data_IF_878323829814
#
_entry.id   IF_878323829814
#
_cell.length_a   1.000
_cell.length_b   1.000
_cell.length_c   1.000
_cell.angle_alpha   90.00
_cell.angle_beta   90.00
_cell.angle_gamma   90.00
#
_symmetry.space_group_name_H-M   'P 1'
#
loop_
_entity.id
_entity.type
_entity.pdbx_description
1 polymer ?
#
# COMPACT_ATOMS: atom_id res chain seq x y z
N UNK A 1 -22.50 1.15 -12.95
CA UNK A 1 -21.95 2.49 -13.71
C UNK A 1 -23.11 2.92 -14.99
N UNK A 2 -23.56 3.77 -15.05
CA UNK A 2 -24.48 4.40 -15.85
C UNK A 2 -23.43 4.65 -17.47
N UNK A 3 -23.81 4.86 -18.69
CA UNK A 3 -23.24 5.60 -20.04
C UNK A 3 -22.53 6.64 -19.56
N UNK A 4 -23.71 7.46 -19.41
CA UNK A 4 -23.29 9.25 -18.86
C UNK A 4 -21.84 8.98 -17.87
N UNK A 5 -22.01 8.22 -16.44
CA UNK A 5 -21.02 8.17 -15.69
C UNK A 5 -19.47 7.76 -16.63
N UNK A 6 -19.94 6.51 -17.27
CA UNK A 6 -18.57 6.21 -18.48
C UNK A 6 -17.78 7.21 -19.05
N UNK A 7 -19.06 7.94 -19.80
CA UNK A 7 -18.30 9.16 -20.57
C UNK A 7 -17.58 9.85 -19.97
N UNK A 8 -18.54 10.55 -18.84
CA UNK A 8 -18.07 11.44 -17.92
C UNK A 8 -16.64 11.08 -17.71
N UNK A 9 -15.66 10.09 -16.69
CA UNK A 9 -14.68 9.71 -16.54
C UNK A 9 -13.88 9.37 -17.65
N UNK A 10 -14.30 8.83 -18.67
CA UNK A 10 -13.35 9.04 -20.02
C UNK A 10 -12.80 10.47 -20.80
N UNK A 11 -13.83 11.16 -20.47
CA UNK A 11 -13.39 12.86 -21.01
C UNK A 11 -12.24 13.61 -19.63
N UNK A 12 -12.19 13.06 -18.85
CA UNK A 12 -11.40 13.35 -17.44
C UNK A 12 -10.34 12.85 -17.78
N UNK A 13 -10.33 11.22 -18.10
CA UNK A 13 -8.90 10.59 -18.43
C UNK A 13 -8.13 10.99 -19.96
N UNK A 14 -9.31 11.66 -20.65
CA UNK A 14 -8.39 11.96 -21.97
C UNK A 14 -7.64 13.55 -21.36
N UNK A 15 -8.20 14.14 -20.75
CA UNK A 15 -7.62 15.71 -19.91
C UNK A 15 -6.46 15.22 -19.86
N UNK A 16 -6.61 14.41 -18.59
CA UNK A 16 -5.66 14.29 -17.39
C UNK A 16 -4.18 13.43 -17.96
N UNK A 17 -3.96 12.99 -19.17
CA UNK A 17 -2.95 12.34 -19.88
C UNK A 17 -1.79 13.24 -20.01
N UNK A 18 -0.74 12.45 -19.44
CA UNK A 18 0.00 11.46 -19.64
C UNK A 18 -0.47 10.57 -18.51
N UNK A 19 -0.90 11.41 -17.46
CA UNK A 19 -1.36 10.69 -15.93
C UNK A 19 -2.22 9.78 -15.58
N UNK A 20 -2.64 9.57 -14.72
CA UNK A 20 -3.69 8.55 -14.62
C UNK A 20 -4.19 9.68 -13.49
N UNK A 21 -6.16 9.64 -14.61
CA UNK A 21 -6.99 10.17 -13.77
C UNK A 21 -7.98 9.00 -12.38
N UNK A 22 -8.35 9.85 -11.69
CA UNK A 22 -8.96 9.25 -10.71
C UNK A 22 -10.34 10.12 -9.86
N UNK A 23 -11.45 9.42 -9.92
CA UNK A 23 -12.52 10.29 -9.31
C UNK A 23 -13.46 8.97 -8.67
N UNK A 24 -14.33 9.39 -8.21
CA UNK A 24 -15.59 8.66 -7.26
C UNK A 24 -17.05 8.82 -8.33
N UNK A 25 -17.75 7.94 -8.51
CA UNK A 25 -18.94 7.44 -8.35
C UNK A 25 -20.10 7.59 -6.95
N UNK A 26 -20.94 8.67 -7.12
CA UNK A 26 -21.78 9.14 -6.09
C UNK A 26 -23.22 9.13 -6.39
N UNK A 27 -23.59 8.15 -5.39
CA UNK A 27 -25.20 8.02 -5.45
C UNK A 27 -25.85 9.44 -5.21
N UNK A 28 -26.27 10.41 -5.84
CA UNK A 28 -27.05 11.50 -5.80
C UNK A 28 -28.68 11.45 -6.13
N UNK A 29 -29.45 11.65 -4.95
CA UNK A 29 -30.92 11.01 -5.24
C UNK A 29 -30.98 9.95 -6.12
N UNK A 30 -30.58 8.80 -5.75
CA UNK A 30 -30.85 7.65 -6.54
C UNK A 30 -29.90 7.61 -7.78
N UNK A 31 -29.25 8.66 -8.18
CA UNK A 31 -28.70 8.54 -9.43
C UNK A 31 -27.11 8.21 -9.44
N UNK A 32 -26.60 7.76 -10.10
CA UNK A 32 -24.48 7.58 -10.26
C UNK A 32 -24.57 8.80 -11.17
N UNK A 33 -23.66 9.52 -10.41
CA UNK A 33 -22.96 10.97 -10.83
C UNK A 33 -21.54 10.56 -10.90
N UNK A 34 -20.57 11.11 -12.09
CA UNK A 34 -18.97 11.35 -11.74
C UNK A 34 -18.60 12.16 -10.97
N UNK A 35 -17.91 11.94 -10.00
CA UNK A 35 -17.18 13.14 -9.52
C UNK A 35 -15.66 12.99 -9.59
N UNK A 36 -15.28 13.68 -10.77
CA UNK A 36 -13.72 13.88 -10.86
C UNK A 36 -12.56 14.86 -9.77
N UNK A 37 -11.67 13.96 -9.37
CA UNK A 37 -10.72 13.66 -8.61
C UNK A 37 -9.51 14.41 -8.74
N UNK A 38 -8.79 15.55 -8.42
CA UNK A 38 -7.60 15.76 -8.64
C UNK A 38 -6.20 14.39 -7.70
N UNK A 39 -5.67 13.99 -8.85
CA UNK A 39 -4.07 13.27 -8.84
C UNK A 39 -3.54 13.84 -8.14
N UNK A 40 -3.23 13.67 -6.88
CA UNK A 40 -2.01 13.98 -5.99
C UNK A 40 -0.48 13.30 -6.00
N UNK A 41 -0.79 12.36 -6.70
CA UNK A 41 0.67 11.36 -6.80
C UNK A 41 1.54 12.07 -7.64
N UNK A 42 2.70 12.07 -7.60
CA UNK A 42 4.36 12.66 -8.35
C UNK A 42 4.21 11.69 -9.03
N UNK A 43 3.89 10.32 -9.45
CA UNK A 43 4.03 9.31 -10.43
C UNK A 43 3.07 9.34 -11.12
N UNK A 44 3.25 9.40 -12.71
CA UNK A 44 1.97 8.94 -13.48
C UNK A 44 1.34 7.89 -13.87
N UNK A 45 1.88 6.66 -13.68
CA UNK A 45 1.29 5.78 -13.24
C UNK A 45 0.96 5.31 -12.10
N UNK A 46 0.50 6.34 -11.11
CA UNK A 46 -0.50 6.15 -10.02
C UNK A 46 -1.07 7.44 -9.57
N UNK A 47 -2.09 6.87 -8.40
CA UNK A 47 -3.23 7.97 -8.19
C UNK A 47 -3.35 7.82 -6.62
N UNK A 48 -3.57 9.22 -6.16
CA UNK A 48 -3.79 9.81 -4.67
C UNK A 48 -4.93 10.80 -4.82
N UNK A 49 -6.25 10.31 -4.55
CA UNK A 49 -7.06 11.07 -4.81
C UNK A 49 -6.85 12.29 -3.78
N UNK A 50 -7.31 13.86 -4.02
CA UNK A 50 -7.20 14.50 -2.98
C UNK A 50 -8.07 14.24 -1.86
N UNK A 51 -7.66 14.68 -0.77
CA UNK A 51 -8.63 14.28 0.26
C UNK A 51 -10.01 14.94 0.64
N UNK A 52 -9.54 16.71 -0.33
CA UNK A 52 -10.53 17.92 -0.11
C UNK A 52 -11.70 17.14 -1.19
N UNK A 53 -11.23 16.45 -2.28
CA UNK A 53 -12.46 16.13 -3.75
C UNK A 53 -12.80 15.04 -2.88
N UNK A 54 -12.68 13.91 -2.21
CA UNK A 54 -13.17 12.76 -1.40
C UNK A 54 -14.16 13.20 -0.37
N UNK A 55 -14.11 14.34 0.12
CA UNK A 55 -14.77 14.77 1.39
C UNK A 55 -15.97 15.49 0.50
N UNK A 56 -16.04 16.39 0.07
CA UNK A 56 -16.49 16.79 -0.95
C UNK A 56 -17.42 15.94 -1.90
N UNK A 57 -17.11 15.18 -2.32
CA UNK A 57 -17.68 13.89 -2.95
C UNK A 57 -18.80 13.23 -1.52
N UNK A 58 -18.13 13.25 -0.50
CA UNK A 58 -18.94 12.27 0.59
C UNK A 58 -20.33 13.52 0.88
N UNK A 59 -20.04 14.58 1.18
CA UNK A 59 -21.12 15.53 0.97
C UNK A 59 -21.96 15.58 0.22
N UNK A 60 -21.75 15.25 -0.80
CA UNK A 60 -22.61 15.38 -2.03
C UNK A 60 -23.80 13.87 -2.32
N UNK A 61 -23.22 12.67 -1.79
CA UNK A 61 -24.20 11.27 -1.44
C UNK A 61 -22.76 10.58 -1.09
N UNK A 62 -23.75 9.39 -1.49
CA UNK A 62 -22.80 7.73 -0.99
C UNK A 62 -21.78 7.49 -2.04
N UNK A 63 -20.72 7.34 -1.59
CA UNK A 63 -19.27 6.78 -2.80
C UNK A 63 -19.68 5.44 -3.06
N UNK A 64 -20.54 5.34 -4.33
CA UNK A 64 -19.94 3.85 -4.43
C UNK A 64 -19.53 2.84 -5.39
N UNK A 65 -18.55 3.52 -5.88
CA UNK A 65 -16.77 3.13 -6.66
C UNK A 65 -16.40 4.16 -7.18
N UNK A 66 -15.04 4.03 -6.93
CA UNK A 66 -13.73 4.41 -7.50
C UNK A 66 -13.65 4.43 -8.72
N UNK A 67 -13.13 5.46 -9.90
CA UNK A 67 -12.87 5.02 -11.08
C UNK A 67 -11.24 5.81 -11.13
N UNK A 68 -10.83 4.77 -12.03
CA UNK A 68 -9.55 5.51 -12.36
C UNK A 68 -9.03 5.15 -13.87
N UNK A 69 -8.12 5.73 -14.09
CA UNK A 69 -7.58 5.73 -15.93
C UNK A 69 -6.56 4.95 -15.97
N UNK A 70 -6.11 3.65 -16.83
CA UNK A 70 -4.58 3.33 -17.13
C UNK A 70 -4.44 4.22 -18.26
N UNK A 71 -3.07 4.64 -18.61
CA UNK A 71 -2.70 5.95 -19.83
C UNK A 71 -1.84 4.63 -20.66
N UNK A 72 -2.12 4.40 -21.81
CA UNK A 72 -1.73 3.64 -22.66
C UNK A 72 -1.42 2.06 -22.48
N UNK A 73 -2.20 1.42 -21.44
CA UNK A 73 -1.79 0.29 -21.07
C UNK A 73 -3.54 -0.30 -21.38
N UNK A 74 -3.27 -1.60 -20.58
CA UNK A 74 -4.77 -2.22 -20.83
C UNK A 74 -5.49 -2.06 -19.15
N UNK A 75 -6.99 -2.11 -19.27
CA UNK A 75 -7.40 -1.77 -18.01
C UNK A 75 -7.49 -2.82 -17.01
N UNK A 76 -6.67 -4.19 -16.84
CA UNK A 76 -6.10 -4.96 -16.16
C UNK A 76 -5.50 -4.56 -14.71
N UNK A 77 -6.37 -5.07 -14.17
CA UNK A 77 -5.81 -4.22 -12.43
C UNK A 77 -4.62 -4.87 -11.92
N UNK A 78 -3.30 -3.88 -11.69
CA UNK A 78 -2.50 -4.47 -11.20
C UNK A 78 -2.52 -5.11 -9.58
N UNK A 79 -1.47 -5.50 -9.23
CA UNK A 79 -2.01 -5.97 -7.93
C UNK A 79 -1.66 -4.51 -6.32
N UNK A 80 -1.34 -3.36 -6.61
CA UNK A 80 -1.99 -2.51 -5.92
C UNK A 80 -3.32 -2.17 -6.15
N UNK A 81 -4.21 -2.07 -7.41
CA UNK A 81 -5.25 -1.47 -7.63
C UNK A 81 -6.25 -2.61 -6.81
N UNK A 82 -6.07 -4.28 -7.17
CA UNK A 82 -6.37 -4.97 -5.70
C UNK A 82 -6.50 -4.67 -4.33
N UNK A 83 -5.26 -4.60 -4.22
CA UNK A 83 -4.96 -4.45 -2.46
C UNK A 83 -5.68 -3.16 -1.76
N UNK A 84 -5.55 -2.06 -2.90
CA UNK A 84 -6.10 -0.75 -2.65
C UNK A 84 -7.90 -0.83 -2.53
N UNK A 85 -7.85 -1.44 -3.73
CA UNK A 85 -9.89 -1.59 -3.77
C UNK A 85 -10.01 -2.69 -2.75
N UNK A 86 -9.70 -3.64 -2.28
CA UNK A 86 -9.58 -4.31 -0.93
C UNK A 86 -10.48 -3.45 0.17
N UNK A 87 -9.30 -2.86 0.41
CA UNK A 87 -8.85 -1.68 1.39
C UNK A 87 -9.86 -0.43 1.42
N UNK A 88 -10.23 -0.49 0.34
CA UNK A 88 -11.62 0.95 0.14
C UNK A 88 -13.13 0.16 0.47
N UNK A 89 -13.09 -1.18 0.13
CA UNK A 89 -14.32 -1.90 0.44
C UNK A 89 -15.60 -1.40 -0.61
N UNK A 90 -15.15 -0.82 -1.84
CA UNK A 90 -15.98 -0.48 -2.69
C UNK A 90 -15.72 -0.75 -4.11
N UNK A 91 -16.36 -0.92 -5.03
CA UNK A 91 -15.99 -1.23 -6.14
C UNK A 91 -15.29 -0.41 -7.04
N UNK A 92 -14.28 -0.96 -7.67
CA UNK A 92 -13.28 -0.01 -8.30
C UNK A 92 -13.42 -0.19 -10.25
N UNK A 93 -13.62 0.52 -10.76
CA UNK A 93 -13.91 0.74 -12.37
C UNK A 93 -12.73 1.30 -13.30
N UNK A 94 -11.72 0.41 -14.00
CA UNK A 94 -10.43 0.54 -14.83
C UNK A 94 -10.51 1.33 -16.03
N UNK A 95 -10.39 2.23 -16.67
CA UNK A 95 -10.63 2.85 -17.99
C UNK A 95 -8.98 2.67 -18.61
N UNK A 96 -8.70 1.65 -20.03
CA UNK A 96 -7.63 1.65 -20.45
C UNK A 96 -7.66 3.35 -21.65
N UNK A 97 -6.81 4.01 -21.61
CA UNK A 97 -6.83 5.39 -22.46
C UNK A 97 -5.63 5.17 -23.47
N UNK A 98 -5.60 5.12 -24.93
CA UNK A 98 -7.03 5.18 -25.70
C UNK A 98 -8.04 4.46 -26.23
N UNK A 99 -7.55 2.81 -26.09
CA UNK A 99 -8.53 1.72 -25.90
C UNK A 99 -9.55 2.23 -25.72
N UNK A 100 -10.02 2.29 -24.56
CA UNK A 100 -11.81 2.73 -24.30
C UNK A 100 -12.44 1.46 -23.25
N UNK A 101 -11.32 0.52 -23.03
CA UNK A 101 -11.74 -0.84 -22.53
C UNK A 101 -12.26 -0.19 -20.96
N UNK A 102 -12.81 -1.96 -20.52
CA UNK A 102 -13.12 -1.37 -18.64
C UNK A 102 -13.05 -2.46 -18.35
N UNK A 103 -12.42 -2.43 -16.79
CA UNK A 103 -12.22 -3.61 -16.07
C UNK A 103 -13.49 -3.06 -14.49
N UNK A 104 -13.83 -4.13 -14.00
CA UNK A 104 -14.47 -3.68 -13.08
C UNK A 104 -13.51 -5.05 -11.88
N UNK A 105 -12.72 -4.01 -10.69
CA UNK A 105 -13.09 -4.78 -9.54
C UNK A 105 -13.96 -4.94 -8.47
N UNK A 106 -14.58 -5.58 -7.98
CA UNK A 106 -14.91 -6.04 -6.43
C UNK A 106 -13.97 -6.42 -5.25
N UNK A 107 -14.44 -5.70 -4.34
CA UNK A 107 -13.50 -6.60 -2.94
C UNK A 107 -14.10 -7.47 -2.77
N UNK A 108 -13.26 -8.88 -2.67
CA UNK A 108 -13.45 -10.66 -2.65
C UNK A 108 -12.87 -11.03 -1.52
N UNK A 109 -11.91 -10.41 -0.72
CA UNK A 109 -10.84 -10.76 0.08
C UNK A 109 -10.02 -10.89 -0.17
N UNK A 110 -9.18 -10.50 -1.40
CA UNK A 110 -7.87 -10.78 -1.87
C UNK A 110 -6.93 -10.12 -1.23
N UNK A 111 -5.40 -10.90 -0.84
CA UNK A 111 -4.52 -10.81 -0.38
C UNK A 111 -3.33 -10.71 -0.75
N UNK A 112 -2.41 -9.83 -1.59
CA UNK A 112 -1.29 -10.39 -1.96
C UNK A 112 -0.56 -10.81 -1.27
N UNK A 113 0.98 -12.30 -2.50
CA UNK A 113 1.13 -13.09 -2.01
C UNK A 113 2.62 -12.43 -1.17
N UNK A 114 2.98 -13.06 -0.24
CA UNK A 114 3.91 -13.11 0.27
C UNK A 114 5.05 -12.63 -0.27
N UNK A 115 5.87 -13.31 -1.55
CA UNK A 115 6.51 -13.26 -1.78
C UNK A 115 5.88 -13.75 -3.36
N UNK A 116 6.75 -11.90 -4.22
CA UNK A 116 6.62 -11.84 -5.59
C UNK A 116 5.41 -10.81 -5.69
N UNK A 117 5.58 -10.12 -4.58
CA UNK A 117 4.62 -8.84 -4.75
C UNK A 117 5.03 -7.66 -5.56
N UNK A 118 4.36 -7.05 -6.22
CA UNK A 118 4.99 -5.85 -6.89
C UNK A 118 4.98 -4.89 -5.78
N UNK A 119 6.02 -3.76 -5.08
CA UNK A 119 6.03 -3.06 -4.65
C UNK A 119 5.53 -1.57 -5.30
N UNK A 120 4.46 -1.20 -4.09
CA UNK A 120 3.86 0.07 -3.83
C UNK A 120 3.95 1.10 -3.01
N UNK A 121 4.68 1.80 -3.07
CA UNK A 121 4.35 2.42 -1.45
C UNK A 121 3.37 2.96 -0.68
N UNK A 122 3.01 2.93 0.62
CA UNK A 122 2.32 2.87 1.37
C UNK A 122 1.11 1.82 0.64
N UNK A 123 0.78 1.08 -0.21
CA UNK A 123 -0.45 -0.18 -0.60
C UNK A 123 0.38 -1.52 -0.33
N UNK A 124 1.37 -1.70 -1.12
CA UNK A 124 2.28 -3.31 -1.19
C UNK A 124 3.62 -2.92 -0.45
N UNK A 125 3.50 -2.27 0.54
CA UNK A 125 4.68 -2.01 0.68
C UNK A 125 6.14 -2.77 2.16
N UNK A 126 6.41 -2.45 2.65
CA UNK A 126 7.40 -3.51 3.57
C UNK A 126 6.14 -3.87 4.87
N UNK A 127 6.13 -2.55 5.37
CA UNK A 127 4.95 -2.43 6.11
C UNK A 127 3.59 -3.41 6.28
N UNK A 128 3.03 -3.27 4.72
CA UNK A 128 1.87 -4.31 4.38
C UNK A 128 2.44 -5.59 4.29
N UNK A 129 3.36 -5.76 3.81
CA UNK A 129 3.79 -7.26 3.83
C UNK A 129 4.10 -7.60 5.28
N UNK A 130 4.67 -6.95 6.35
CA UNK A 130 4.25 -7.17 7.44
C UNK A 130 2.89 -7.43 8.13
N UNK A 131 1.95 -6.54 8.05
CA UNK A 131 0.87 -6.99 8.31
C UNK A 131 -0.48 -7.95 7.65
N UNK A 132 0.23 -8.52 6.94
CA UNK A 132 -0.41 -9.51 5.83
C UNK A 132 0.28 -10.97 6.45
N UNK A 133 1.28 -10.77 6.89
CA UNK A 133 2.15 -11.84 7.07
C UNK A 133 1.85 -12.31 8.94
N UNK A 134 1.65 -11.09 9.80
CA UNK A 134 0.97 -11.26 10.87
C UNK A 134 -0.67 -11.77 11.09
N UNK A 135 -1.31 -11.47 10.15
CA UNK A 135 -2.76 -11.84 9.59
C UNK A 135 -2.65 -12.92 9.65
N UNK A 136 -1.73 -13.93 8.64
CA UNK A 136 -1.86 -14.84 7.89
C UNK A 136 -1.71 -16.13 8.79
N UNK A 137 0.02 -15.68 9.58
CA UNK A 137 0.52 -16.16 10.23
C UNK A 137 0.14 -16.37 12.10
N UNK A 138 -0.43 -15.63 12.16
CA UNK A 138 -0.58 -15.15 13.89
C UNK A 138 -2.19 -15.01 14.32
N UNK A 139 -3.06 -14.58 13.11
CA UNK A 139 -4.34 -14.42 12.99
C UNK A 139 -4.28 -12.87 13.84
N UNK A 140 -3.33 -11.92 13.60
CA UNK A 140 -3.07 -10.50 14.10
C UNK A 140 -3.29 -9.78 13.10
N UNK A 141 -4.34 -8.91 13.40
CA UNK A 141 -4.72 -7.81 12.49
C UNK A 141 -3.71 -6.37 12.95
N UNK A 142 -2.58 -5.75 12.89
CA UNK A 142 -2.03 -4.69 12.94
C UNK A 142 -2.77 -3.55 12.61
N UNK A 143 -2.32 -2.59 13.19
CA UNK A 143 -2.97 -1.31 12.57
C UNK A 143 -2.16 -0.51 11.25
N UNK A 144 -3.06 0.01 10.53
CA UNK A 144 -2.41 0.26 9.44
C UNK A 144 -2.02 2.32 9.50
N UNK A 145 -0.65 2.52 9.33
CA UNK A 145 -0.35 4.24 9.31
C UNK A 145 -0.69 4.32 7.74
N UNK A 146 -0.72 5.90 8.25
CA UNK A 146 -0.56 6.90 6.45
C UNK A 146 1.11 6.73 6.53
N UNK A 147 1.72 6.12 5.21
CA UNK A 147 2.97 6.25 4.73
C UNK A 147 2.66 7.19 3.86
N UNK A 148 3.07 8.31 3.72
CA UNK A 148 3.54 9.52 2.44
C UNK A 148 4.99 9.19 1.69
N UNK A 149 5.22 8.70 0.84
CA UNK A 149 5.96 8.91 0.02
C UNK A 149 7.74 9.86 0.51
N UNK A 150 8.39 9.18 0.91
CA UNK A 150 9.39 9.70 1.44
C UNK A 150 9.21 10.46 3.29
N UNK A 151 8.13 9.37 3.68
CA UNK A 151 8.22 10.22 4.82
C UNK A 151 10.07 10.04 5.96
N UNK A 152 10.40 9.69 5.70
CA UNK A 152 11.54 9.36 6.64
C UNK A 152 12.28 10.64 6.44
N UNK A 153 12.52 11.37 4.91
CA UNK A 153 13.28 12.52 4.86
C UNK A 153 12.61 13.95 4.87
N UNK A 154 11.47 13.64 5.48
CA UNK A 154 10.30 14.77 5.84
C UNK A 154 10.70 14.75 7.14
N UNK A 155 11.36 13.87 8.35
CA UNK A 155 11.29 14.52 9.60
C UNK A 155 10.54 13.33 10.24
N UNK A 156 9.66 12.33 9.76
CA UNK A 156 8.80 11.35 9.97
C UNK A 156 9.59 10.35 10.73
N UNK A 157 9.60 9.35 11.91
CA UNK A 157 9.94 8.30 12.44
C UNK A 157 8.70 7.24 12.81
N UNK A 158 8.27 6.89 11.62
CA UNK A 158 7.01 6.04 12.00
C UNK A 158 7.18 4.96 12.78
N UNK A 159 8.19 3.83 12.35
CA UNK A 159 8.31 2.87 12.86
C UNK A 159 8.96 2.87 14.29
N UNK A 160 9.63 4.02 14.49
CA UNK A 160 9.72 4.15 16.19
C UNK A 160 8.94 4.97 16.81
N UNK A 161 7.81 5.70 16.35
CA UNK A 161 7.04 5.85 16.85
C UNK A 161 5.59 5.52 17.38
N UNK A 162 5.54 4.19 16.22
CA UNK A 162 4.12 3.23 16.40
C UNK A 162 4.50 2.46 16.56
N UNK A 163 5.30 1.65 16.61
CA UNK A 163 5.71 0.12 17.16
C UNK A 163 4.81 -0.12 18.36
N UNK A 164 4.95 0.37 19.57
CA UNK A 164 4.21 0.17 20.79
C UNK A 164 2.54 0.24 20.38
N UNK A 165 2.16 1.13 19.42
CA UNK A 165 0.63 1.07 19.04
C UNK A 165 0.40 -0.33 18.45
N UNK A 166 1.37 -0.50 17.23
CA UNK A 166 1.22 -2.13 16.81
C UNK A 166 1.30 -3.07 17.75
N UNK A 167 1.48 -2.76 18.91
CA UNK A 167 1.93 -4.05 20.22
C UNK A 167 3.13 -4.52 20.12
N UNK A 168 4.13 -4.10 19.83
CA UNK A 168 5.72 -4.44 19.80
C UNK A 168 6.16 -4.01 20.70
N UNK A 169 7.26 -4.75 21.35
CA UNK A 169 8.17 -4.40 21.91
C UNK A 169 9.66 -4.65 21.45
N UNK A 170 10.26 -3.76 22.04
CA UNK A 170 12.18 -3.51 21.35
C UNK A 170 12.37 -4.95 22.24
N UNK A 171 13.35 -5.40 21.75
CA UNK A 171 14.29 -6.30 22.31
C UNK A 171 15.32 -6.45 22.10
N UNK A 172 16.06 -6.90 23.21
CA UNK A 172 17.61 -6.51 22.45
C UNK A 172 18.35 -7.09 21.62
N UNK A 173 19.05 -6.40 20.99
CA UNK A 173 20.29 -6.45 20.07
C UNK A 173 21.61 -6.80 20.17
N UNK A 174 22.14 -8.24 20.12
CA UNK A 174 23.36 -8.43 20.30
C UNK A 174 24.56 -7.38 19.39
N UNK A 175 25.63 -6.87 20.02
CA UNK A 175 26.58 -6.11 19.24
C UNK A 175 27.01 -6.78 17.82
N UNK A 176 26.80 -7.64 17.64
CA UNK A 176 27.21 -8.61 16.15
C UNK A 176 25.69 -9.56 15.82
N UNK A 177 24.64 -8.86 16.01
CA UNK A 177 23.40 -8.61 16.21
C UNK A 177 23.21 -10.23 15.37
N UNK A 178 23.29 -11.00 16.35
CA UNK A 178 23.00 -12.64 15.95
C UNK A 178 21.62 -12.84 16.35
N UNK A 179 21.66 -14.20 15.36
CA UNK A 179 19.71 -14.77 15.29
C UNK A 179 19.52 -15.63 16.61
N UNK A 180 20.76 -15.85 16.94
CA UNK A 180 19.99 -17.16 18.12
C UNK A 180 18.95 -16.24 19.36
N UNK A 181 19.38 -14.92 19.20
CA UNK A 181 18.22 -13.83 19.97
C UNK A 181 17.08 -13.33 19.23
N UNK A 182 16.81 -14.03 18.24
CA UNK A 182 15.65 -13.88 17.35
C UNK A 182 14.30 -14.92 17.85
N UNK A 183 13.40 -14.68 17.38
CA UNK A 183 12.13 -15.83 17.22
C UNK A 183 11.57 -15.90 15.71
N UNK A 184 11.41 -16.53 15.52
CA UNK A 184 10.32 -16.06 13.92
C UNK A 184 9.07 -15.22 14.11
N UNK A 185 8.98 -14.72 13.55
CA UNK A 185 7.90 -12.74 13.48
C UNK A 185 8.83 -11.86 14.23
N UNK A 186 9.83 -11.88 14.68
CA UNK A 186 10.83 -10.83 14.91
C UNK A 186 10.59 -9.75 13.89
N UNK A 187 10.60 -8.42 14.25
CA UNK A 187 10.50 -7.90 13.39
C UNK A 187 11.83 -6.97 13.09
N UNK A 188 13.20 -7.03 12.03
CA UNK A 188 14.38 -5.79 11.95
C UNK A 188 13.85 -5.16 11.23
N UNK A 189 13.82 -3.18 12.15
CA UNK A 189 13.74 -2.34 11.29
C UNK A 189 15.46 -2.23 10.82
N UNK A 190 15.42 -1.34 9.74
CA UNK A 190 16.77 -1.10 9.32
C UNK A 190 16.88 0.24 8.70
N UNK A 191 17.73 0.80 8.51
CA UNK A 191 18.12 1.89 8.16
C UNK A 191 19.30 1.95 6.95
N UNK A 192 18.07 2.48 6.03
CA UNK A 192 18.22 2.11 4.52
C UNK A 192 18.83 3.59 3.47
N UNK A 193 19.87 4.17 3.87
CA UNK A 193 20.12 5.34 3.05
C UNK A 193 19.18 6.57 3.94
N UNK A 194 18.97 6.28 4.56
CA UNK A 194 17.87 7.33 5.43
C UNK A 194 18.54 7.81 7.14
N UNK A 195 17.97 8.85 7.46
CA UNK A 195 18.60 9.19 8.97
C UNK A 195 17.56 8.24 10.16
N UNK A 196 16.32 7.45 9.49
CA UNK A 196 16.08 6.88 10.66
C UNK A 196 15.44 5.31 10.16
N UNK A 197 15.67 4.72 10.81
CA UNK A 197 14.69 2.74 10.55
C UNK A 197 13.61 3.50 9.07
N UNK A 198 13.54 3.08 8.11
CA UNK A 198 12.86 3.03 7.18
C UNK A 198 12.10 2.02 6.28
N UNK A 199 13.02 0.74 6.90
CA UNK A 199 12.61 -0.40 6.00
C UNK A 199 12.52 -1.53 7.49
N UNK A 200 11.48 -2.18 7.25
CA UNK A 200 11.22 -3.49 8.28
C UNK A 200 11.07 -4.82 6.97
N UNK A 201 11.58 -5.71 7.98
CA UNK A 201 11.89 -7.01 7.65
C UNK A 201 11.64 -7.85 8.61
N UNK A 202 10.45 -9.21 8.52
CA UNK A 202 10.37 -10.59 9.49
C UNK A 202 11.47 -11.59 9.42
N UNK A 203 11.99 -11.57 10.63
CA UNK A 203 12.79 -12.59 11.09
C UNK A 203 12.01 -13.80 10.77
N UNK A 204 12.72 -14.83 10.15
CA UNK A 204 11.85 -16.24 9.42
C UNK A 204 12.20 -17.30 10.38
N UNK A 205 13.32 -17.20 11.30
CA UNK A 205 14.00 -18.07 12.37
C UNK A 205 15.24 -19.10 11.98
N UNK A 206 15.38 -19.28 10.24
CA UNK A 206 16.34 -20.12 9.39
C UNK A 206 17.47 -19.40 9.24
N UNK A 207 17.85 -18.17 9.50
CA UNK A 207 18.69 -17.21 8.66
C UNK A 207 18.17 -16.00 8.22
N UNK A 208 17.02 -16.57 7.52
CA UNK A 208 16.61 -15.29 6.43
C UNK A 208 15.39 -14.35 7.15
N UNK A 209 15.00 -13.61 6.29
CA UNK A 209 14.22 -12.76 6.19
C UNK A 209 13.19 -12.35 4.91
N UNK A 210 11.74 -12.36 5.75
CA UNK A 210 10.82 -11.80 4.56
C UNK A 210 11.07 -10.57 4.22
N UNK A 211 10.80 -9.74 3.36
CA UNK A 211 10.89 -8.26 3.16
C UNK A 211 10.45 -8.04 1.77
N UNK A 212 10.17 -6.46 1.58
CA UNK A 212 9.64 -5.63 0.50
C UNK A 212 10.77 -4.52 0.25
N UNK A 213 11.55 -4.43 -0.56
CA UNK A 213 12.26 -3.24 -0.92
C UNK A 213 11.61 -2.75 -2.09
N UNK A 214 11.64 -1.45 -2.24
CA UNK A 214 11.80 -0.80 -3.41
C UNK A 214 12.05 -1.02 -4.49
N UNK A 215 11.71 -0.96 -5.83
CA UNK A 215 12.18 -1.22 -6.76
C UNK A 215 12.72 -3.04 -7.15
N UNK A 216 12.21 -3.90 -6.19
CA UNK A 216 12.03 -4.99 -6.15
C UNK A 216 10.88 -6.24 -5.68
N UNK A 217 10.65 -7.06 -6.36
CA UNK A 217 9.64 -7.81 -5.72
C UNK A 217 9.96 -8.54 -4.04
N UNK A 218 9.36 -8.77 -3.26
CA UNK A 218 9.11 -9.02 -2.01
C UNK A 218 9.58 -9.92 -2.10
N UNK A 219 10.65 -10.52 -1.52
CA UNK A 219 11.54 -11.93 -1.07
C UNK A 219 11.32 -12.23 -0.04
N UNK A 220 11.99 -13.48 0.14
CA UNK A 220 13.07 -14.10 1.19
C UNK A 220 14.24 -14.28 0.91
N UNK A 221 15.33 -13.38 1.93
CA UNK A 221 16.79 -13.31 1.80
C UNK A 221 17.49 -13.67 3.20
N UNK A 222 18.55 -14.02 2.78
CA UNK A 222 19.48 -14.13 3.72
C UNK A 222 19.96 -13.02 4.67
N UNK A 223 19.53 -13.20 5.93
CA UNK A 223 19.61 -11.96 6.97
C UNK A 223 21.44 -12.06 7.12
N UNK A 224 22.16 -11.51 6.57
CA UNK A 224 23.68 -11.37 6.34
C UNK A 224 24.49 -10.01 6.24
N UNK A 225 25.37 -10.00 5.65
CA UNK A 225 26.09 -8.72 5.06
C UNK A 225 25.44 -7.43 5.38
N UNK A 226 24.92 -7.12 4.25
CA UNK A 226 24.24 -5.36 4.04
C UNK A 226 22.98 -5.45 4.83
N UNK A 227 21.97 -6.34 5.04
CA UNK A 227 20.99 -6.72 5.76
C UNK A 227 21.34 -6.00 7.58
N UNK A 228 22.38 -6.99 8.16
CA UNK A 228 22.98 -6.96 9.06
C UNK A 228 23.30 -6.00 9.91
N UNK A 229 24.00 -5.56 8.82
CA UNK A 229 24.77 -4.25 8.57
C UNK A 229 23.92 -2.98 9.08
N UNK A 230 22.82 -3.10 8.43
CA UNK A 230 21.88 -1.68 8.18
C UNK A 230 20.64 -1.82 9.57
N UNK A 231 20.23 -2.72 9.93
CA UNK A 231 19.47 -3.33 11.12
C UNK A 231 20.17 -2.57 12.78
N UNK A 232 18.76 -1.66 12.84
CA UNK A 232 19.26 -0.65 14.30
C UNK A 232 18.29 -0.94 15.40
N UNK A 233 17.42 -1.92 14.57
CA UNK A 233 16.26 -2.44 16.03
C UNK A 233 16.20 -3.95 15.53
N UNK A 234 15.58 -4.28 16.65
CA UNK A 234 14.54 -5.47 16.38
C UNK A 234 13.77 -5.43 17.84
N UNK A 235 11.96 -5.64 17.02
CA UNK A 235 10.45 -5.71 17.83
C UNK A 235 10.05 -7.32 17.87
N UNK A 236 9.60 -7.23 19.45
CA UNK A 236 8.98 -8.43 19.24
C UNK A 236 7.22 -8.29 19.63
N UNK A 237 6.36 -9.03 19.14
CA UNK A 237 5.04 -8.90 18.70
C UNK A 237 4.23 -9.40 20.27
N UNK A 238 4.02 -8.52 21.32
CA UNK A 238 2.91 -8.69 22.77
C UNK A 238 2.04 -8.91 22.36
N UNK A 239 1.61 -8.66 21.04
CA UNK A 239 -0.26 -9.09 21.13
C UNK A 239 -0.62 -10.89 21.43
N UNK A 240 -1.10 -11.02 22.51
CA UNK A 240 -2.24 -12.16 22.15
C UNK A 240 -3.08 -12.45 21.56
#
# INVERSE_FOLDING_TARGET
>A
MTPDVKQAAIRHAQQELPREACGLVVIRNGREVYHPCRNLSANADQFVIDPLDYEQAMQRGEIAAIVHSHPYASPEPSQADKAACERSGVPWHIVSIPGFEWATLTPSGWVAPLIGREFHHGTLDCYTLVRDWFALNCNAHLPDFERGDEWWAKGQNLYLDQYAQARFSRIPLSDDKRPDELKTGDLLLMQLCSPVPNHAAIWLGDGTILHHLSGRLSSRDVFGGYYRKHTTHALRYTGA
#
